data_IF_918942392353
#
_entry.id   IF_918942392353
#
_cell.length_a   1.000
_cell.length_b   1.000
_cell.length_c   1.000
_cell.angle_alpha   90.00
_cell.angle_beta   90.00
_cell.angle_gamma   90.00
#
_symmetry.space_group_name_H-M   'P 1'
#
loop_
_entity.id
_entity.type
_entity.pdbx_description
1 polymer ?
#
# COMPACT_ATOMS: atom_id res chain seq x y z
N UNK A 1 -17.81 9.59 14.25
CA UNK A 1 -19.26 8.69 13.96
C UNK A 1 -18.60 7.48 12.64
N UNK A 2 -17.90 7.61 11.73
CA UNK A 2 -17.46 6.84 10.66
C UNK A 2 -16.62 6.15 11.24
N UNK A 3 -15.52 6.21 12.13
CA UNK A 3 -14.50 5.11 12.89
C UNK A 3 -14.97 4.15 13.55
N UNK A 4 -16.12 4.35 14.49
CA UNK A 4 -17.15 3.44 15.31
C UNK A 4 -17.72 2.33 13.92
N UNK A 5 -18.38 2.71 12.99
CA UNK A 5 -18.79 1.70 12.41
C UNK A 5 -17.79 0.61 11.67
N UNK A 6 -16.62 1.54 11.13
CA UNK A 6 -15.30 0.52 10.81
C UNK A 6 -14.94 -0.18 12.04
N UNK A 7 -14.47 -0.18 13.37
CA UNK A 7 -14.27 -0.74 14.55
C UNK A 7 -15.18 -1.67 14.54
N UNK A 8 -16.37 -1.96 14.62
CA UNK A 8 -17.06 -2.78 14.76
C UNK A 8 -17.21 -3.85 13.79
N UNK A 9 -17.39 -3.35 12.53
CA UNK A 9 -17.24 -4.36 11.26
C UNK A 9 -16.09 -5.20 11.59
N UNK A 10 -14.63 -4.44 11.65
CA UNK A 10 -13.25 -5.19 12.31
C UNK A 10 -13.32 -6.04 13.20
N UNK A 11 -14.53 -5.65 14.45
CA UNK A 11 -14.39 -6.55 15.35
C UNK A 11 -15.28 -7.89 14.73
N UNK A 12 -16.39 -7.79 14.07
CA UNK A 12 -17.41 -8.39 13.86
C UNK A 12 -16.42 -9.64 12.75
N UNK A 13 -15.90 -9.23 11.62
CA UNK A 13 -15.12 -10.43 10.84
C UNK A 13 -13.68 -10.80 12.02
N UNK A 14 -13.52 -10.21 12.85
CA UNK A 14 -12.70 -10.96 13.93
C UNK A 14 -13.34 -12.07 14.60
N UNK A 15 -13.77 -11.96 15.12
CA UNK A 15 -15.13 -12.88 15.60
C UNK A 15 -15.53 -14.27 14.75
N UNK A 16 -15.84 -13.91 13.40
CA UNK A 16 -15.94 -14.96 12.74
C UNK A 16 -14.89 -15.38 12.23
N UNK A 17 -13.54 -14.95 12.13
CA UNK A 17 -12.82 -15.74 12.05
C UNK A 17 -12.05 -16.12 13.10
N UNK A 18 -12.24 -16.18 14.62
CA UNK A 18 -12.17 -17.09 15.07
C UNK A 18 -13.05 -18.32 15.70
N UNK A 19 -14.22 -18.09 14.95
CA UNK A 19 -15.20 -18.78 15.29
C UNK A 19 -15.12 -19.78 14.33
N UNK A 20 -14.65 -19.61 12.68
CA UNK A 20 -13.85 -20.63 11.63
C UNK A 20 -12.66 -21.50 12.14
N UNK A 21 -12.08 -20.91 13.42
CA UNK A 21 -10.61 -21.58 13.22
C UNK A 21 -10.51 -22.59 14.73
N UNK A 22 -12.02 -22.15 15.75
CA UNK A 22 -12.35 -22.86 16.49
C UNK A 22 -13.03 -24.08 16.26
N UNK A 23 -13.95 -23.88 15.23
CA UNK A 23 -14.26 -24.87 13.92
C UNK A 23 -13.51 -26.06 13.41
N UNK A 24 -12.94 -25.25 13.05
CA UNK A 24 -11.49 -26.67 12.04
C UNK A 24 -11.03 -26.94 13.20
N UNK A 25 -10.66 -26.77 14.50
CA UNK A 25 -9.38 -27.11 15.48
C UNK A 25 -10.69 -28.25 16.11
N UNK A 26 -11.75 -28.15 16.33
CA UNK A 26 -12.87 -28.74 16.82
C UNK A 26 -13.08 -29.93 15.93
N UNK A 27 -13.31 -29.86 14.78
CA UNK A 27 -13.48 -31.00 13.59
C UNK A 27 -11.72 -31.21 13.73
N UNK A 28 -10.46 -30.81 13.98
CA UNK A 28 -9.52 -31.81 13.98
C UNK A 28 -9.31 -32.32 14.89
N UNK A 29 -9.87 -31.88 16.06
CA UNK A 29 -9.98 -32.89 17.30
C UNK A 29 -10.85 -34.18 17.39
N UNK A 30 -12.25 -33.97 16.73
CA UNK A 30 -13.06 -34.90 17.26
C UNK A 30 -12.65 -36.35 16.12
N UNK A 31 -12.05 -35.73 14.80
CA UNK A 31 -11.18 -36.55 14.20
C UNK A 31 -10.17 -37.36 14.57
N UNK A 32 -9.49 -36.46 15.55
CA UNK A 32 -8.35 -37.42 16.20
C UNK A 32 -8.76 -38.44 17.20
N UNK A 33 -9.64 -38.14 17.72
CA UNK A 33 -10.52 -38.98 18.76
C UNK A 33 -11.19 -40.19 18.10
N UNK A 34 -11.55 -40.41 16.79
CA UNK A 34 -12.44 -41.04 16.20
C UNK A 34 -11.32 -42.26 15.28
N UNK A 35 -9.90 -41.54 14.76
CA UNK A 35 -9.18 -42.02 14.65
C UNK A 35 -8.15 -43.27 15.81
N UNK A 36 -8.31 -42.47 17.25
CA UNK A 36 -7.89 -43.22 18.67
C UNK A 36 -8.93 -44.45 18.89
N UNK A 37 -10.52 -43.92 18.62
CA UNK A 37 -11.01 -45.29 18.31
C UNK A 37 -10.72 -46.31 17.49
N UNK A 38 -10.56 -45.84 16.71
CA UNK A 38 -10.43 -47.18 15.30
C UNK A 38 -9.30 -47.54 15.75
N UNK A 39 -8.49 -47.23 16.06
CA UNK A 39 -6.55 -47.89 16.86
C UNK A 39 -7.15 -48.66 18.12
N UNK A 40 -8.11 -48.26 19.25
CA UNK A 40 -8.13 -49.13 19.92
C UNK A 40 -9.63 -50.07 19.57
N UNK A 41 -10.06 -50.58 18.86
CA UNK A 41 -10.88 -51.29 18.33
C UNK A 41 -9.72 -52.46 17.47
N UNK A 42 -8.88 -52.05 16.76
CA UNK A 42 -8.08 -53.00 15.89
C UNK A 42 -7.31 -54.19 16.92
N UNK A 43 -8.02 -55.25 16.95
CA UNK A 43 -7.34 -56.24 17.96
C UNK A 43 -6.09 -56.81 17.03
N UNK A 44 -5.07 -57.41 17.87
CA UNK A 44 -3.90 -58.13 17.64
C UNK A 44 -4.00 -58.81 16.22
N UNK A 45 -3.58 -58.56 15.08
CA UNK A 45 -3.62 -60.00 13.85
C UNK A 45 -3.61 -61.17 14.54
N UNK A 46 -4.20 -61.97 14.32
CA UNK A 46 -4.23 -63.61 13.95
C UNK A 46 -5.34 -63.53 12.20
N UNK A 47 -4.39 -64.48 11.86
CA UNK A 47 -4.69 -64.54 10.32
C UNK A 47 -5.88 -64.83 9.81
N UNK A 48 -7.01 -64.01 8.90
CA UNK A 48 -7.51 -64.70 7.81
C UNK A 48 -7.94 -63.96 6.52
N UNK A 49 -7.95 -63.97 5.29
CA UNK A 49 -8.26 -62.99 4.17
C UNK A 49 -9.32 -63.49 4.34
N UNK A 50 -10.28 -61.85 3.99
CA UNK A 50 -11.04 -61.61 2.95
C UNK A 50 -12.15 -60.52 3.73
N UNK A 51 -12.67 -59.45 3.64
CA UNK A 51 -12.76 -58.54 3.76
C UNK A 51 -12.47 -57.00 4.36
N UNK A 52 -11.67 -56.91 4.56
CA UNK A 52 -11.01 -55.54 4.74
C UNK A 52 -10.78 -53.95 3.95
N UNK A 53 -12.15 -53.74 3.65
CA UNK A 53 -12.34 -52.81 2.51
C UNK A 53 -13.05 -51.22 3.26
N UNK A 54 -13.36 -51.46 4.40
CA UNK A 54 -13.86 -49.65 4.82
C UNK A 54 -12.59 -49.20 5.54
N UNK A 55 -11.86 -49.33 6.50
CA UNK A 55 -11.09 -48.56 7.35
C UNK A 55 -9.68 -47.88 6.91
N UNK A 56 -9.42 -48.88 5.28
CA UNK A 56 -8.25 -47.98 4.96
C UNK A 56 -8.53 -46.80 4.08
N UNK A 57 -10.00 -46.81 3.38
CA UNK A 57 -10.59 -45.66 2.84
C UNK A 57 -11.12 -44.20 3.52
N UNK A 58 -11.08 -44.87 5.14
CA UNK A 58 -11.24 -43.55 5.66
C UNK A 58 -10.18 -42.89 6.00
N UNK A 59 -9.00 -43.91 6.56
CA UNK A 59 -7.35 -43.56 6.72
C UNK A 59 -7.00 -42.40 5.33
N UNK A 60 -7.26 -43.04 4.29
CA UNK A 60 -6.95 -42.11 3.00
C UNK A 60 -7.77 -40.76 3.11
N UNK A 61 -9.09 -41.09 3.08
CA UNK A 61 -10.01 -39.43 3.44
C UNK A 61 -9.83 -38.78 4.47
N UNK A 62 -9.10 -38.94 5.52
CA UNK A 62 -8.75 -38.14 6.46
C UNK A 62 -7.33 -37.72 6.41
N UNK A 63 -6.57 -38.23 5.57
CA UNK A 63 -4.88 -37.60 5.48
C UNK A 63 -5.45 -37.05 4.42
N UNK A 64 -6.14 -37.03 3.40
CA UNK A 64 -6.78 -35.76 2.09
C UNK A 64 -7.22 -34.81 2.51
N UNK A 65 -8.04 -35.12 3.77
CA UNK A 65 -8.19 -33.58 4.35
C UNK A 65 -7.57 -32.83 5.32
N UNK A 66 -6.72 -33.79 6.19
CA UNK A 66 -5.17 -33.48 6.76
C UNK A 66 -4.39 -32.14 5.98
N UNK A 67 -4.43 -33.04 4.47
CA UNK A 67 -3.06 -32.40 3.61
C UNK A 67 -3.69 -30.96 2.66
N UNK A 68 -5.58 -31.06 2.70
CA UNK A 68 -6.02 -29.92 2.21
C UNK A 68 -6.61 -28.88 3.93
N UNK A 69 -6.65 -29.17 5.17
CA UNK A 69 -6.25 -28.42 6.09
C UNK A 69 -5.17 -27.51 6.07
N UNK A 70 -3.86 -28.20 5.99
CA UNK A 70 -2.92 -27.50 5.44
C UNK A 70 -2.75 -26.44 4.16
N UNK A 71 -2.98 -26.69 3.65
CA UNK A 71 -2.98 -25.89 2.39
C UNK A 71 -3.79 -24.68 2.68
N UNK A 72 -5.37 -25.07 3.42
CA UNK A 72 -6.02 -23.92 3.55
C UNK A 72 -4.92 -22.92 4.64
N UNK A 73 -4.58 -23.50 5.90
CA UNK A 73 -3.72 -23.29 6.78
C UNK A 73 -2.67 -22.28 6.09
N UNK A 74 -2.23 -22.65 5.07
CA UNK A 74 -0.68 -22.04 4.21
C UNK A 74 -1.19 -20.75 3.11
N UNK A 75 -2.18 -21.48 2.68
CA UNK A 75 -2.90 -20.18 1.91
C UNK A 75 -3.43 -19.14 2.48
N UNK A 76 -3.60 -19.19 3.70
CA UNK A 76 -4.31 -17.93 4.75
C UNK A 76 -2.71 -17.24 5.36
N UNK A 77 -1.65 -17.87 5.44
CA UNK A 77 -0.39 -17.36 6.02
C UNK A 77 0.12 -16.62 4.75
N UNK A 78 -0.50 -17.11 3.51
CA UNK A 78 0.34 -16.35 2.37
C UNK A 78 -0.50 -15.28 2.19
N UNK A 79 -2.18 -14.77 2.47
CA UNK A 79 -3.04 -13.85 1.79
C UNK A 79 -2.50 -12.95 3.21
N UNK A 80 -2.19 -13.40 4.60
CA UNK A 80 -2.05 -12.25 5.86
C UNK A 80 -0.57 -11.39 5.23
N UNK A 81 0.31 -12.48 4.65
CA UNK A 81 1.35 -11.69 4.21
C UNK A 81 1.15 -11.05 3.13
N UNK A 82 0.73 -11.06 1.99
CA UNK A 82 0.07 -10.13 1.12
C UNK A 82 -0.75 -8.58 1.65
N UNK A 83 -1.36 -9.09 2.72
CA UNK A 83 -2.11 -8.34 2.88
C UNK A 83 -1.07 -7.32 3.73
N UNK A 84 -0.15 -7.65 4.24
CA UNK A 84 0.38 -6.94 5.42
C UNK A 84 1.42 -5.81 4.75
N UNK A 85 2.11 -6.46 3.34
CA UNK A 85 2.61 -6.01 2.50
C UNK A 85 1.92 -5.18 1.69
N UNK A 86 0.95 -5.29 1.50
CA UNK A 86 -0.53 -4.04 0.72
C UNK A 86 -0.34 -3.05 1.78
N UNK A 87 -0.48 -3.08 3.07
CA UNK A 87 -0.75 -2.30 3.93
C UNK A 87 0.48 -1.21 4.31
N UNK A 88 1.66 -1.69 3.94
CA UNK A 88 3.25 -1.12 3.68
C UNK A 88 2.70 -0.26 2.96
N UNK A 89 2.73 -0.81 1.90
CA UNK A 89 2.46 0.47 0.38
C UNK A 89 1.93 1.49 0.01
N UNK A 90 0.52 1.23 0.99
CA UNK A 90 -0.60 2.28 1.36
C UNK A 90 0.33 3.45 1.84
N UNK A 91 0.66 2.72 3.29
CA UNK A 91 0.92 4.14 4.00
C UNK A 91 2.52 4.63 3.45
N UNK A 92 3.54 4.20 2.66
CA UNK A 92 4.65 4.61 2.22
C UNK A 92 3.91 5.56 1.21
N UNK A 93 2.94 5.44 -0.30
CA UNK A 93 2.15 6.32 -0.48
C UNK A 93 2.16 7.33 0.17
N UNK A 94 0.93 7.27 1.38
CA UNK A 94 0.64 8.19 1.91
C UNK A 94 1.68 9.10 2.69
N UNK A 95 2.72 8.57 3.14
CA UNK A 95 4.15 9.54 3.66
C UNK A 95 4.93 10.01 2.33
N UNK A 96 4.47 9.60 1.09
CA UNK A 96 4.86 10.45 -0.51
C UNK A 96 4.16 11.75 -0.51
N UNK A 97 3.05 11.22 -0.77
CA UNK A 97 1.85 12.40 -1.31
C UNK A 97 1.79 13.41 0.36
N UNK A 98 2.32 13.25 1.36
CA UNK A 98 2.66 14.21 2.45
C UNK A 98 4.37 15.08 2.01
N UNK A 99 5.15 14.00 1.53
CA UNK A 99 6.38 14.63 1.43
C UNK A 99 5.75 15.70 0.09
N UNK A 100 5.40 15.35 -0.81
CA UNK A 100 5.11 16.00 -2.16
C UNK A 100 4.00 17.15 -1.86
N UNK A 101 3.45 17.29 -1.30
CA UNK A 101 2.24 18.15 -0.57
C UNK A 101 3.62 19.73 0.19
N UNK A 102 4.35 18.93 0.91
CA UNK A 102 4.94 19.83 1.87
C UNK A 102 6.13 20.53 0.94
N UNK A 103 6.55 20.16 0.00
CA UNK A 103 7.46 20.18 -1.16
C UNK A 103 7.45 21.21 -1.96
N UNK A 104 5.41 20.74 -2.42
CA UNK A 104 5.21 22.61 -3.34
C UNK A 104 4.77 23.43 -2.44
N UNK A 105 4.53 23.55 -1.38
CA UNK A 105 3.88 24.34 -0.40
C UNK A 105 5.44 25.32 -0.10
N UNK A 106 6.50 24.73 -0.07
CA UNK A 106 7.65 25.18 0.00
C UNK A 106 8.24 25.85 -1.08
N UNK A 107 8.04 25.48 -2.31
CA UNK A 107 8.19 26.30 -3.40
C UNK A 107 7.15 27.11 -3.59
N UNK A 108 5.85 27.10 -3.20
CA UNK A 108 4.95 28.50 -3.13
C UNK A 108 5.55 29.27 -2.46
N UNK A 109 5.95 29.17 -1.13
CA UNK A 109 6.49 29.90 0.02
C UNK A 109 7.70 30.77 -0.63
N UNK A 110 8.67 30.24 -1.36
CA UNK A 110 10.10 30.74 -2.01
C UNK A 110 9.48 31.49 -3.32
N UNK A 111 8.80 31.11 -4.18
CA UNK A 111 7.81 31.70 -5.33
C UNK A 111 7.16 33.00 -5.04
N UNK A 112 5.81 33.20 -4.06
CA UNK A 112 5.94 33.96 -3.38
C UNK A 112 6.81 35.32 -2.08
N UNK A 113 8.00 34.65 -2.24
CA UNK A 113 9.11 35.65 -1.51
C UNK A 113 9.31 36.47 -2.87
N UNK A 114 10.07 35.66 -3.62
CA UNK A 114 11.04 35.99 -4.94
C UNK A 114 9.91 36.71 -5.57
N UNK A 115 8.56 36.60 -5.56
CA UNK A 115 7.78 37.65 -6.25
C UNK A 115 7.59 39.34 -5.65
N UNK A 116 7.52 38.98 -4.42
CA UNK A 116 7.14 40.21 -3.29
C UNK A 116 8.23 40.95 -3.38
N UNK A 117 9.57 40.92 -3.80
CA UNK A 117 10.62 42.10 -3.75
C UNK A 117 10.37 43.05 -4.29
N UNK A 118 9.91 44.15 -3.80
CA UNK A 118 9.73 45.61 -4.25
C UNK A 118 10.75 45.99 -5.37
N UNK A 119 12.43 45.63 -4.74
CA UNK A 119 13.32 45.98 -5.74
C UNK A 119 13.13 45.07 -7.57
N UNK A 120 12.69 43.87 -7.31
CA UNK A 120 12.57 42.93 -8.66
C UNK A 120 11.12 43.30 -9.59
N UNK A 121 10.27 43.79 -8.69
CA UNK A 121 8.84 44.54 -9.40
C UNK A 121 9.54 45.67 -10.55
N UNK A 122 10.58 46.32 -9.29
CA UNK A 122 10.94 47.72 -9.91
C UNK A 122 11.60 47.86 -11.37
N UNK A 123 11.98 46.84 -11.48
CA UNK A 123 13.09 46.49 -12.01
C UNK A 123 12.36 45.62 -13.65
N UNK A 124 11.47 44.94 -13.27
CA UNK A 124 10.91 44.21 -14.49
C UNK A 124 10.00 45.34 -14.64
N UNK A 125 9.49 46.38 -13.76
CA UNK A 125 8.72 47.64 -15.17
C UNK A 125 9.77 48.55 -15.36
N UNK A 126 11.20 48.52 -15.17
CA UNK A 126 11.73 49.92 -15.91
C UNK A 126 12.06 48.68 -17.07
N UNK A 127 12.30 47.78 -17.26
CA UNK A 127 12.66 46.65 -17.74
C UNK A 127 11.25 47.14 -19.23
N UNK A 128 10.33 46.38 -18.34
CA UNK A 128 9.10 46.68 -19.91
C UNK A 128 9.11 48.21 -20.41
N UNK A 129 9.20 49.17 -19.32
CA UNK A 129 9.34 50.64 -19.93
C UNK A 129 10.50 51.20 -21.00
N UNK A 130 11.54 50.53 -20.71
CA UNK A 130 12.64 50.42 -21.88
C UNK A 130 12.33 49.71 -22.84
N UNK A 131 12.09 48.65 -22.96
CA UNK A 131 11.80 47.52 -24.15
C UNK A 131 10.55 47.92 -25.18
N UNK A 132 9.73 49.22 -24.27
CA UNK A 132 8.46 49.53 -24.67
C UNK A 132 8.97 51.24 -25.49
N UNK A 133 9.82 51.76 -25.18
CA UNK A 133 10.11 53.12 -25.30
C UNK A 133 11.20 52.15 -26.71
N UNK A 134 12.33 50.83 -26.70
CA UNK A 134 12.77 50.74 -27.86
C UNK A 134 12.35 50.21 -28.75
N UNK A 135 10.79 49.82 -28.85
CA UNK A 135 9.71 49.70 -29.70
C UNK A 135 9.29 50.46 -30.38
N UNK A 136 9.20 51.55 -30.01
CA UNK A 136 8.66 52.63 -30.50
C UNK A 136 9.73 53.29 -30.90
N UNK A 137 10.85 53.11 -30.70
CA UNK A 137 12.23 53.89 -31.62
C UNK A 137 12.17 52.86 -32.67
N UNK A 138 12.82 53.76 -33.89
CA UNK A 138 13.00 52.48 -35.20
C UNK A 138 14.32 51.68 -35.16
N UNK A 139 15.35 52.13 -33.96
CA UNK A 139 16.50 51.14 -33.75
C UNK A 139 16.04 50.20 -32.69
N UNK A 140 15.88 48.71 -32.58
CA UNK A 140 15.50 47.58 -31.79
C UNK A 140 16.73 47.71 -30.96
N UNK A 141 16.51 47.29 -30.07
CA UNK A 141 17.16 47.57 -28.62
C UNK A 141 18.79 46.61 -28.70
N UNK A 142 18.36 45.62 -29.18
CA UNK A 142 20.24 44.66 -29.31
C UNK A 142 20.93 45.54 -30.57
N UNK A 143 20.43 46.75 -30.76
CA UNK A 143 21.63 46.98 -31.76
C UNK A 143 22.37 48.10 -31.38
N UNK A 144 22.21 48.73 -29.92
CA UNK A 144 22.57 49.26 -29.52
C UNK A 144 23.05 48.94 -27.92
N UNK A 145 24.29 49.32 -28.06
CA UNK A 145 25.18 48.36 -27.02
C UNK A 145 25.43 49.48 -25.79
N UNK A 146 25.08 50.42 -25.26
CA UNK A 146 24.41 50.73 -23.96
C UNK A 146 23.11 50.68 -24.04
N UNK A 147 21.88 50.47 -24.35
CA UNK A 147 20.60 49.45 -24.25
C UNK A 147 20.86 48.54 -24.09
N UNK A 148 21.51 47.47 -24.52
CA UNK A 148 21.90 46.06 -24.29
C UNK A 148 22.76 45.79 -22.88
N UNK A 149 23.61 46.34 -22.55
CA UNK A 149 24.10 46.56 -21.60
C UNK A 149 22.97 46.94 -20.26
N UNK A 150 22.22 48.09 -20.52
CA UNK A 150 21.42 48.12 -19.71
C UNK A 150 20.13 47.03 -19.47
N UNK A 151 19.83 47.04 -20.55
CA UNK A 151 18.81 45.33 -20.68
C UNK A 151 19.08 43.95 -20.17
N UNK A 152 20.13 44.04 -20.38
CA UNK A 152 21.10 42.88 -19.68
C UNK A 152 21.76 43.19 -18.37
N UNK A 153 21.72 43.79 -17.87
CA UNK A 153 22.26 44.25 -15.82
C UNK A 153 21.07 44.20 -15.51
N UNK A 154 20.14 44.69 -15.94
CA UNK A 154 18.63 44.32 -14.86
C UNK A 154 18.22 42.60 -15.04
N UNK A 155 18.84 41.61 -15.39
CA UNK A 155 18.68 40.34 -15.72
C UNK A 155 19.77 39.35 -14.41
N UNK A 156 20.69 40.15 -13.60
CA UNK A 156 21.19 39.65 -12.73
C UNK A 156 21.04 39.83 -11.32
N UNK A 157 21.86 39.14 -10.62
CA UNK A 157 21.02 37.98 -9.95
C UNK A 157 19.71 38.37 -9.59
#
# INVERSE_FOLDING_TARGET
>A
MAEIGQKTTQLHALEQACAVRRAILAAAESSFAVITELQRRAPPQEQDATDTAPTHDVRALLRERDDLAFDVLTTQHELDSVRTESQNVEDEIQHLRARAVSAMHNVEDTESTVQNDPSKRQRELLRGVILGLALRSETPWYEDPELTELVLSMDGP
#
